data_IF_241956918659
#
_entry.id   IF_241956918659
#
_cell.length_a   1.000
_cell.length_b   1.000
_cell.length_c   1.000
_cell.angle_alpha   90.00
_cell.angle_beta   90.00
_cell.angle_gamma   90.00
#
_symmetry.space_group_name_H-M   'P 1'
#
loop_
_entity.id
_entity.type
_entity.pdbx_description
1 polymer ?
#
# COMPACT_ATOMS: atom_id res chain seq x y z
N UNK A 1 17.07 4.62 11.54
CA UNK A 1 15.88 5.71 11.20
C UNK A 1 15.65 5.25 9.69
N UNK A 2 14.57 4.82 9.12
CA UNK A 2 14.09 4.95 7.27
C UNK A 2 12.95 6.36 7.52
N UNK A 3 13.45 7.27 7.82
CA UNK A 3 12.27 8.48 7.63
C UNK A 3 11.93 8.27 5.83
N UNK A 4 10.12 8.86 5.92
CA UNK A 4 9.90 8.69 4.32
C UNK A 4 8.80 10.03 4.45
N UNK A 5 8.72 10.57 3.41
CA UNK A 5 7.58 11.28 2.99
C UNK A 5 6.29 10.56 2.65
N UNK A 6 5.07 11.23 3.41
CA UNK A 6 3.82 11.34 2.73
C UNK A 6 3.77 12.48 2.45
N UNK A 7 2.96 12.67 1.13
CA UNK A 7 1.85 14.05 0.67
C UNK A 7 0.59 13.49 -0.09
N UNK A 8 -0.23 14.56 0.37
CA UNK A 8 -1.68 14.61 0.03
C UNK A 8 -1.73 15.83 -0.77
N UNK A 9 -1.96 16.46 -1.99
CA UNK A 9 -2.14 17.34 -2.89
C UNK A 9 -2.82 17.34 -3.87
N UNK A 10 -3.57 18.73 -4.16
CA UNK A 10 -4.88 18.82 -4.69
C UNK A 10 -5.84 20.33 -4.29
N UNK A 11 -6.58 20.63 -5.39
CA UNK A 11 -6.99 21.98 -4.73
C UNK A 11 -7.67 22.02 -3.43
N UNK A 12 -8.16 20.69 -2.53
CA UNK A 12 -8.86 21.03 -1.23
C UNK A 12 -7.42 21.42 -0.52
N UNK A 13 -6.48 21.34 -0.09
CA UNK A 13 -5.63 21.73 0.71
C UNK A 13 -5.53 23.69 0.82
N UNK A 14 -5.67 24.12 -0.73
CA UNK A 14 -5.46 25.44 -0.68
C UNK A 14 -5.51 26.33 0.75
N UNK A 15 -6.68 25.88 1.30
CA UNK A 15 -7.59 26.70 2.02
C UNK A 15 -7.18 26.25 3.55
N UNK A 16 -6.37 25.24 3.63
CA UNK A 16 -6.29 24.57 5.60
C UNK A 16 -6.42 23.39 4.42
N UNK A 17 -5.95 21.99 5.78
CA UNK A 17 -6.20 20.53 5.40
C UNK A 17 -7.14 19.98 6.32
N UNK A 18 -8.21 19.62 5.44
CA UNK A 18 -9.59 19.05 5.98
C UNK A 18 -9.48 17.99 6.93
N UNK A 19 -9.51 17.72 8.16
CA UNK A 19 -9.14 17.43 9.45
C UNK A 19 -9.87 16.10 8.93
N UNK A 20 -11.45 15.34 8.45
CA UNK A 20 -11.82 13.96 8.39
C UNK A 20 -11.06 13.29 7.46
N UNK A 21 -10.24 14.71 6.02
CA UNK A 21 -9.69 13.71 5.15
C UNK A 21 -8.55 13.44 5.61
N UNK A 22 -7.76 14.38 6.25
CA UNK A 22 -6.54 13.68 6.44
C UNK A 22 -6.20 12.34 7.95
N UNK A 23 -7.42 12.43 8.41
CA UNK A 23 -7.48 11.29 9.87
C UNK A 23 -7.92 9.92 8.74
N UNK A 24 -8.62 10.21 8.16
CA UNK A 24 -9.05 8.93 7.34
C UNK A 24 -8.32 8.40 6.30
N UNK A 25 -7.97 9.40 6.06
CA UNK A 25 -5.85 9.26 4.54
C UNK A 25 -5.03 8.28 5.35
N UNK A 26 -4.59 9.32 6.51
CA UNK A 26 -3.68 8.46 7.43
C UNK A 26 -3.92 7.04 7.80
N UNK A 27 -5.05 6.78 8.32
CA UNK A 27 -5.38 5.48 8.83
C UNK A 27 -5.36 4.61 7.93
N UNK A 28 -5.61 4.98 6.56
CA UNK A 28 -5.34 3.73 5.45
C UNK A 28 -3.89 3.60 5.57
N UNK A 29 -3.06 4.91 5.40
CA UNK A 29 -1.74 4.35 5.77
C UNK A 29 -1.10 3.33 6.36
N UNK A 30 -1.62 3.97 7.49
CA UNK A 30 -1.18 3.02 9.02
C UNK A 30 -2.19 1.97 8.36
N UNK A 31 -3.26 1.37 8.08
CA UNK A 31 -3.53 0.19 8.27
C UNK A 31 -2.82 -0.47 6.66
N UNK A 32 -1.96 0.11 5.72
CA UNK A 32 -1.77 -0.43 4.56
C UNK A 32 -0.25 -1.72 5.39
N UNK A 33 0.17 -0.42 6.21
CA UNK A 33 1.68 -0.91 6.90
C UNK A 33 1.60 -2.03 7.79
N UNK A 34 0.05 -1.74 8.52
CA UNK A 34 -0.45 -2.70 9.47
C UNK A 34 -0.50 -4.41 8.99
N UNK A 35 -0.53 -4.45 7.51
CA UNK A 35 -1.06 -5.81 6.64
C UNK A 35 0.79 -6.28 6.76
N UNK A 36 1.52 -5.35 6.53
CA UNK A 36 3.05 -5.47 5.86
C UNK A 36 3.16 -6.06 7.47
N UNK A 37 3.15 -5.60 8.60
CA UNK A 37 3.73 -6.06 9.70
C UNK A 37 2.87 -7.34 10.08
N UNK A 38 1.39 -7.75 10.49
CA UNK A 38 0.55 -8.78 10.24
C UNK A 38 1.46 -10.00 9.87
N UNK A 39 1.54 -9.90 8.39
CA UNK A 39 1.72 -11.19 7.53
C UNK A 39 3.19 -11.45 7.82
N UNK A 40 4.38 -10.51 8.22
CA UNK A 40 6.16 -10.50 9.25
C UNK A 40 5.96 -11.49 10.53
N UNK A 41 4.88 -11.03 11.08
CA UNK A 41 4.81 -11.62 12.62
C UNK A 41 3.77 -12.76 12.45
N UNK A 42 3.16 -13.25 11.43
CA UNK A 42 2.15 -14.16 11.35
C UNK A 42 0.61 -14.15 12.05
N UNK A 43 0.83 -12.88 12.23
CA UNK A 43 -0.77 -12.40 13.29
C UNK A 43 -2.09 -12.15 11.79
N UNK A 44 -3.06 -12.42 12.55
CA UNK A 44 -4.20 -11.80 11.88
C UNK A 44 -4.89 -10.56 12.25
N UNK A 45 -4.72 -9.82 12.66
CA UNK A 45 -5.46 -8.70 13.49
C UNK A 45 -4.19 -7.76 14.58
N UNK A 46 -3.98 -6.47 14.52
CA UNK A 46 -3.44 -5.68 15.34
C UNK A 46 -3.69 -5.37 16.55
N UNK A 47 -3.42 -5.68 17.89
CA UNK A 47 -3.83 -5.81 19.13
C UNK A 47 -3.64 -4.64 19.61
N UNK A 48 -3.60 -4.07 20.92
CA UNK A 48 -3.05 -3.29 21.64
C UNK A 48 -1.59 -3.02 22.06
N UNK A 49 -1.12 -4.53 22.21
CA UNK A 49 0.39 -4.49 22.94
C UNK A 49 1.09 -4.56 21.54
N UNK A 50 0.38 -5.06 20.09
CA UNK A 50 1.14 -4.18 19.23
C UNK A 50 1.18 -3.00 18.84
N UNK A 51 0.38 -2.04 19.39
CA UNK A 51 0.81 -0.80 18.83
C UNK A 51 1.41 -0.01 19.88
N UNK A 52 1.90 -0.83 20.76
CA UNK A 52 2.88 -0.51 21.48
C UNK A 52 4.12 -0.46 20.68
N UNK A 53 4.75 -1.37 20.26
CA UNK A 53 5.63 -2.11 19.32
C UNK A 53 5.54 -1.41 17.83
N UNK A 54 4.53 -1.02 17.06
CA UNK A 54 4.48 -1.07 16.04
C UNK A 54 3.35 0.25 15.53
N UNK A 55 3.97 1.42 14.86
CA UNK A 55 2.85 2.22 14.42
C UNK A 55 4.02 3.29 13.12
N UNK A 56 2.81 3.67 12.37
CA UNK A 56 3.63 5.52 12.12
C UNK A 56 3.49 6.63 12.87
N UNK A 57 4.57 7.48 13.15
CA UNK A 57 4.03 8.61 13.66
C UNK A 57 4.64 9.63 12.39
N UNK A 58 3.68 10.45 12.09
CA UNK A 58 3.76 11.89 11.66
C UNK A 58 4.58 13.04 12.52
N UNK A 59 5.82 13.62 11.55
CA UNK A 59 6.06 14.72 12.16
C UNK A 59 6.08 16.01 10.85
N UNK A 60 6.34 17.40 11.26
CA UNK A 60 6.33 18.18 10.62
C UNK A 60 5.22 18.61 9.72
N UNK A 61 4.19 18.57 10.31
CA UNK A 61 2.82 18.48 8.88
C UNK A 61 2.84 20.60 8.43
N UNK A 62 3.12 20.23 7.13
CA UNK A 62 3.43 21.50 6.25
C UNK A 62 1.98 21.81 6.35
N UNK A 63 1.58 23.47 5.93
CA UNK A 63 0.53 23.78 5.06
C UNK A 63 0.37 23.84 3.11
N UNK A 64 -0.40 23.87 2.97
CA UNK A 64 -0.46 24.18 1.52
C UNK A 64 -0.82 22.53 0.46
N UNK A 65 -0.43 21.44 1.46
CA UNK A 65 -0.54 20.11 0.77
C UNK A 65 -0.45 19.35 2.40
N UNK A 66 -1.40 18.04 2.66
CA UNK A 66 -0.86 16.70 3.67
C UNK A 66 0.60 16.78 3.76
N UNK A 67 1.62 17.38 3.55
CA UNK A 67 3.15 16.59 3.51
C UNK A 67 3.37 16.72 4.72
N UNK A 68 3.80 15.75 5.16
CA UNK A 68 4.70 15.21 6.34
C UNK A 68 5.40 14.18 6.57
N UNK A 69 6.68 14.16 7.55
CA UNK A 69 7.47 13.16 7.62
C UNK A 69 6.56 11.90 8.57
N UNK A 70 7.55 10.77 7.69
CA UNK A 70 6.84 9.38 8.74
C UNK A 70 7.63 8.55 8.54
N UNK A 71 7.76 8.47 10.00
CA UNK A 71 8.42 7.71 10.51
C UNK A 71 7.93 5.79 11.22
N UNK A 72 8.49 4.77 10.75
CA UNK A 72 8.23 3.25 11.33
C UNK A 72 8.78 2.73 12.47
N UNK A 73 8.14 3.15 13.63
CA UNK A 73 8.21 3.04 14.69
C UNK A 73 8.49 0.94 14.97
N UNK A 74 9.54 0.39 15.06
CA UNK A 74 9.06 -0.99 15.09
C UNK A 74 10.22 -1.59 16.59
N UNK A 75 10.06 -1.52 17.74
CA UNK A 75 10.61 -1.55 18.74
C UNK A 75 10.02 -3.00 19.46
N UNK A 76 10.77 -4.28 18.95
CA UNK A 76 10.44 -5.44 19.19
C UNK A 76 11.74 -5.38 20.81
N UNK A 77 12.35 -4.93 21.22
CA UNK A 77 13.31 -5.26 22.00
C UNK A 77 12.81 -5.55 23.53
N UNK A 78 11.99 -6.00 23.73
CA UNK A 78 10.60 -6.09 25.15
C UNK A 78 9.93 -7.49 25.24
N UNK A 79 10.29 -7.49 24.03
CA UNK A 79 9.06 -8.88 23.77
C UNK A 79 9.60 -9.98 23.87
N UNK A 80 9.63 -11.22 24.56
CA UNK A 80 10.33 -12.53 25.57
C UNK A 80 9.77 -13.85 24.14
N UNK A 81 9.42 -13.14 23.07
CA UNK A 81 8.86 -13.90 22.31
C UNK A 81 9.60 -14.99 20.82
N UNK A 82 10.00 -15.90 20.89
CA UNK A 82 10.99 -16.39 20.36
C UNK A 82 10.94 -16.81 18.92
N UNK A 83 10.05 -16.13 18.23
CA UNK A 83 9.42 -16.07 16.91
C UNK A 83 9.25 -15.48 16.03
N UNK A 84 10.10 -14.04 16.44
CA UNK A 84 10.03 -12.94 15.88
C UNK A 84 11.24 -12.34 14.97
N UNK A 85 11.29 -12.98 13.89
CA UNK A 85 12.62 -12.73 13.44
C UNK A 85 12.96 -10.97 13.08
N UNK A 86 13.89 -10.71 13.14
CA UNK A 86 14.87 -9.58 12.88
C UNK A 86 14.09 -8.55 11.59
N UNK A 87 13.04 -8.44 11.41
CA UNK A 87 12.73 -7.35 10.40
C UNK A 87 12.72 -5.84 10.85
N UNK A 88 13.30 -4.99 10.24
CA UNK A 88 13.88 -3.88 10.01
C UNK A 88 12.63 -2.87 9.79
N UNK A 89 12.48 -1.78 10.42
CA UNK A 89 11.64 -0.54 9.57
C UNK A 89 11.69 -0.29 8.23
N UNK A 90 12.86 -0.62 7.22
CA UNK A 90 13.73 -0.54 6.40
C UNK A 90 13.03 -2.01 5.66
N UNK A 91 12.93 -3.24 5.70
CA UNK A 91 12.42 -4.37 5.53
C UNK A 91 10.73 -4.07 5.58
N UNK A 92 10.36 -3.64 6.48
CA UNK A 92 8.91 -2.91 5.97
C UNK A 92 8.66 -2.14 5.60
N UNK A 93 9.56 -1.31 5.31
CA UNK A 93 9.15 -0.77 3.93
C UNK A 93 9.16 -0.90 2.62
N UNK A 94 10.08 -1.53 2.11
CA UNK A 94 10.38 -2.15 1.42
C UNK A 94 9.91 -3.47 0.97
N UNK A 95 9.07 -4.21 1.76
CA UNK A 95 7.88 -5.04 1.54
C UNK A 95 6.56 -4.52 1.20
N UNK A 96 5.98 -3.13 1.48
CA UNK A 96 5.16 -2.15 1.17
C UNK A 96 5.06 -1.86 0.18
N UNK A 97 6.62 -1.44 -0.61
CA UNK A 97 6.93 -0.93 -1.87
C UNK A 97 6.50 -1.62 -3.04
N UNK A 98 6.85 -2.93 -2.23
CA UNK A 98 6.96 -4.17 -3.66
C UNK A 98 5.96 -4.54 -3.60
N UNK A 99 4.97 -5.06 -2.37
CA UNK A 99 3.53 -4.88 -2.62
C UNK A 99 2.51 -4.13 -3.26
N UNK A 100 3.12 -3.00 -3.36
CA UNK A 100 2.02 -2.02 -3.98
C UNK A 100 2.69 -2.00 -5.58
N UNK A 101 4.02 -2.14 -6.07
CA UNK A 101 4.54 -2.52 -7.41
C UNK A 101 3.64 -3.87 -8.14
N UNK A 102 3.79 -4.82 -7.02
CA UNK A 102 2.98 -6.22 -7.63
C UNK A 102 1.77 -5.63 -7.83
N UNK A 103 1.00 -4.89 -7.18
CA UNK A 103 -0.82 -4.71 -7.13
C UNK A 103 -0.38 -3.64 -8.76
N UNK A 104 0.04 -2.85 -8.65
CA UNK A 104 0.18 -2.15 -9.74
C UNK A 104 0.38 -2.63 -10.89
N UNK A 105 1.20 -3.68 -11.43
CA UNK A 105 1.83 -4.24 -12.39
C UNK A 105 0.17 -4.84 -12.56
N UNK A 106 -0.33 -6.24 -11.77
CA UNK A 106 -1.10 -6.96 -11.92
C UNK A 106 -2.71 -5.97 -12.68
N UNK A 107 -2.82 -5.04 -11.90
CA UNK A 107 -4.38 -4.41 -11.99
C UNK A 107 -3.98 -3.64 -12.99
N UNK A 108 -2.73 -3.14 -13.74
CA UNK A 108 -2.69 -2.58 -15.08
C UNK A 108 -2.87 -3.55 -16.26
N UNK A 109 -2.80 -5.22 -16.21
CA UNK A 109 -2.57 -5.94 -16.93
C UNK A 109 -4.29 -6.24 -17.08
N UNK A 110 -4.94 -6.59 -15.72
CA UNK A 110 -6.16 -6.39 -15.55
C UNK A 110 -7.16 -5.38 -16.19
N UNK A 111 -6.53 -4.00 -16.14
CA UNK A 111 -7.42 -3.53 -17.20
C UNK A 111 -7.64 -3.37 -18.60
N UNK A 112 -6.21 -4.07 -19.09
CA UNK A 112 -6.25 -4.05 -20.83
C UNK A 112 -6.67 -5.63 -20.91
N UNK A 113 -7.45 -6.22 -19.81
CA UNK A 113 -7.54 -7.74 -20.05
C UNK A 113 -6.60 -9.14 -20.25
N UNK A 114 -5.60 -8.36 -19.68
CA UNK A 114 -4.81 -9.44 -19.89
C UNK A 114 -4.06 -10.33 -18.01
N UNK A 115 -3.95 -11.37 -18.45
CA UNK A 115 -3.79 -12.25 -17.12
C UNK A 115 -1.85 -12.31 -16.98
N UNK A 116 -1.68 -12.11 -16.09
CA UNK A 116 -0.07 -12.51 -15.58
C UNK A 116 -0.08 -14.10 -15.13
N UNK A 117 1.20 -14.56 -15.79
CA UNK A 117 1.42 -16.00 -14.65
C UNK A 117 2.28 -15.90 -13.72
N UNK A 118 1.98 -16.53 -12.51
CA UNK A 118 2.56 -16.63 -11.39
C UNK A 118 3.69 -17.55 -11.32
N UNK A 119 4.57 -17.38 -10.75
CA UNK A 119 5.77 -18.92 -10.34
C UNK A 119 6.19 -18.36 -9.35
N UNK A 120 5.82 -19.24 -8.51
CA UNK A 120 6.69 -19.43 -6.80
C UNK A 120 7.93 -20.10 -7.03
N UNK A 121 8.64 -19.68 -6.56
CA UNK A 121 10.41 -20.14 -6.41
C UNK A 121 10.99 -20.74 -4.96
N UNK A 122 10.51 -21.84 -4.90
CA UNK A 122 11.08 -22.13 -3.48
C UNK A 122 11.29 -21.92 -2.22
N UNK A 123 10.08 -20.76 -1.98
CA UNK A 123 9.20 -20.21 -0.96
C UNK A 123 10.02 -18.79 -0.47
N UNK A 124 10.95 -18.49 -1.42
CA UNK A 124 11.74 -17.02 -1.58
C UNK A 124 11.29 -16.36 -2.09
N UNK A 125 11.01 -16.05 -3.26
CA UNK A 125 10.55 -15.18 -4.26
C UNK A 125 9.17 -16.06 -4.81
N UNK A 126 8.86 -14.58 -5.56
CA UNK A 126 7.28 -15.12 -7.08
C UNK A 126 7.82 -13.84 -8.26
N UNK A 127 7.83 -14.44 -8.86
CA UNK A 127 8.11 -14.36 -10.32
C UNK A 127 6.47 -14.04 -11.12
N UNK A 128 6.37 -13.06 -11.42
CA UNK A 128 4.87 -12.61 -12.27
C UNK A 128 5.71 -12.13 -13.51
N UNK A 129 4.79 -12.45 -14.34
CA UNK A 129 5.29 -12.33 -16.05
C UNK A 129 4.17 -12.54 -16.73
N UNK A 130 4.09 -11.68 -17.74
CA UNK A 130 3.24 -11.18 -18.98
C UNK A 130 4.92 -11.16 -20.36
N UNK A 131 4.34 -12.13 -20.99
CA UNK A 131 5.12 -12.29 -22.31
C UNK A 131 6.51 -12.05 -22.08
N UNK A 132 7.41 -10.97 -22.39
CA UNK A 132 8.98 -10.51 -21.96
C UNK A 132 9.30 -9.78 -20.47
N UNK A 133 7.96 -9.45 -19.87
CA UNK A 133 8.10 -8.28 -18.98
C UNK A 133 8.24 -9.78 -17.35
N UNK A 134 9.31 -10.01 -16.95
CA UNK A 134 9.42 -10.84 -15.62
C UNK A 134 9.66 -9.98 -14.80
N UNK A 135 8.93 -9.90 -13.92
CA UNK A 135 9.20 -9.44 -12.24
C UNK A 135 9.05 -10.29 -11.04
N UNK A 136 10.53 -10.02 -10.29
CA UNK A 136 10.32 -10.96 -9.02
C UNK A 136 9.95 -10.38 -7.96
N UNK A 137 9.48 -10.35 -6.93
CA UNK A 137 9.44 -9.88 -6.01
C UNK A 137 9.83 -10.96 -4.94
N UNK A 138 10.05 -10.64 -3.35
CA UNK A 138 10.49 -11.20 -1.83
C UNK A 138 8.83 -12.50 -1.74
N UNK A 139 9.38 -13.38 -1.19
CA UNK A 139 7.86 -14.27 -1.06
C UNK A 139 6.85 -14.13 -0.30
N UNK A 140 7.04 -12.76 0.67
CA UNK A 140 6.01 -12.43 1.54
C UNK A 140 5.06 -11.55 0.36
N UNK A 141 5.58 -10.91 -0.39
CA UNK A 141 5.01 -9.75 -1.31
C UNK A 141 3.46 -10.08 -1.70
N UNK A 142 3.51 -11.20 -2.25
CA UNK A 142 1.91 -11.40 -2.82
C UNK A 142 0.79 -11.59 -1.47
N UNK A 143 1.17 -12.23 -0.40
CA UNK A 143 0.22 -11.79 0.89
C UNK A 143 0.53 -10.54 1.41
N UNK A 144 1.40 -9.75 1.48
CA UNK A 144 0.69 -8.47 1.80
C UNK A 144 0.16 -7.69 0.47
N UNK A 145 0.34 -7.97 -0.70
CA UNK A 145 -0.30 -6.86 -1.32
C UNK A 145 -2.19 -7.22 -1.25
N UNK A 146 -2.21 -8.96 -1.36
CA UNK A 146 -3.93 -9.05 -1.00
C UNK A 146 -4.52 -8.55 0.34
N UNK A 147 -3.62 -8.78 1.18
CA UNK A 147 -3.79 -7.88 2.47
C UNK A 147 -4.25 -6.29 2.18
N UNK A 148 -3.49 -5.90 2.03
CA UNK A 148 -3.65 -4.48 1.65
C UNK A 148 -4.77 -3.88 0.64
N UNK A 149 -5.31 -4.70 -0.63
CA UNK A 149 -5.23 -4.00 -1.42
C UNK A 149 -6.86 -3.17 -1.15
N UNK A 150 -7.57 -3.54 0.28
CA UNK A 150 -8.59 -2.37 0.29
C UNK A 150 -8.26 -1.12 0.78
N UNK A 151 -7.10 -1.13 1.27
CA UNK A 151 -6.69 0.25 2.09
C UNK A 151 -6.10 1.11 1.06
N UNK A 152 -5.25 0.52 -0.38
CA UNK A 152 -5.12 1.04 -1.85
C UNK A 152 -6.73 1.54 -1.85
N UNK A 153 -7.44 0.69 -2.33
CA UNK A 153 -8.39 0.72 -3.22
C UNK A 153 -9.18 2.01 -2.63
N UNK A 154 -9.45 2.25 -1.00
CA UNK A 154 -9.65 3.68 -0.38
C UNK A 154 -8.64 4.50 -0.23
N UNK A 155 -7.71 4.78 -0.21
CA UNK A 155 -7.17 5.77 -1.18
C UNK A 155 -7.63 6.54 -2.15
N UNK A 156 -7.40 5.37 -3.12
CA UNK A 156 -7.39 5.80 -4.42
C UNK A 156 -9.34 6.26 -4.83
N UNK A 157 -9.96 5.75 -4.17
CA UNK A 157 -11.45 6.59 -4.46
C UNK A 157 -11.86 7.74 -3.65
N UNK A 158 -10.73 8.21 -2.97
CA UNK A 158 -10.62 9.59 -2.29
C UNK A 158 -10.36 10.21 -3.35
N UNK A 159 -9.13 9.69 -4.45
CA UNK A 159 -9.22 10.61 -5.51
C UNK A 159 -10.02 11.44 -6.44
N UNK A 160 -9.91 12.42 -6.85
CA UNK A 160 -11.39 13.50 -7.28
C UNK A 160 -10.58 14.38 -8.22
N UNK A 161 -11.10 14.87 -8.99
CA UNK A 161 -10.32 15.94 -9.79
C UNK A 161 -11.32 17.38 -9.15
N UNK A 162 -9.83 18.45 -8.80
CA UNK A 162 -10.52 18.96 -8.10
C UNK A 162 -10.86 19.23 -6.27
N UNK A 163 -10.50 17.84 -6.24
CA UNK A 163 -10.09 17.86 -4.64
C UNK A 163 -8.59 17.27 -4.14
N UNK A 164 -8.59 16.06 -3.95
CA UNK A 164 -7.55 15.20 -3.79
C UNK A 164 -6.86 14.53 -5.30
N UNK A 165 -5.80 15.14 -5.79
CA UNK A 165 -5.30 14.79 -7.15
C UNK A 165 -4.61 13.78 -7.19
N UNK A 166 -2.75 13.71 -5.79
CA UNK A 166 -2.43 12.90 -6.08
C UNK A 166 -2.21 12.02 -3.98
N UNK A 167 -1.72 11.08 -4.09
CA UNK A 167 -1.11 10.23 -2.94
C UNK A 167 0.43 9.98 -3.49
N UNK A 168 1.49 10.37 -2.40
CA UNK A 168 2.98 10.15 -3.10
C UNK A 168 3.69 9.73 -1.71
N UNK A 169 4.50 8.44 -1.86
CA UNK A 169 4.83 7.81 -0.64
C UNK A 169 6.67 7.59 -0.66
N UNK A 170 7.64 8.03 0.52
CA UNK A 170 9.00 7.59 -0.20
C UNK A 170 9.98 8.97 0.08
N UNK A 171 10.81 8.65 -1.18
CA UNK A 171 11.56 10.02 -1.30
C UNK A 171 10.92 11.48 -1.38
N UNK A 172 11.17 12.61 -1.60
CA UNK A 172 10.74 13.48 -1.49
C UNK A 172 11.04 14.37 -2.95
N UNK A 173 11.71 14.15 -3.61
CA UNK A 173 12.11 14.28 -5.15
C UNK A 173 11.82 13.24 -6.28
N UNK A 174 11.72 12.13 -5.51
CA UNK A 174 11.11 10.66 -6.30
C UNK A 174 10.36 9.64 -5.74
N UNK A 175 8.89 10.19 -4.93
CA UNK A 175 8.34 9.01 -4.94
C UNK A 175 7.88 8.36 -5.21
N UNK A 176 8.52 6.48 -4.58
CA UNK A 176 8.29 5.32 -5.00
C UNK A 176 6.79 4.90 -5.25
N UNK A 177 6.09 5.33 -4.15
CA UNK A 177 4.48 5.06 -4.51
C UNK A 177 3.87 6.25 -4.69
N UNK A 178 2.66 6.15 -5.58
CA UNK A 178 2.25 7.23 -5.82
C UNK A 178 0.73 6.46 -6.71
N UNK A 179 -0.02 7.96 -6.29
CA UNK A 179 -1.39 7.02 -6.90
C UNK A 179 -2.12 8.66 -7.49
N UNK A 180 -2.49 8.43 -8.58
CA UNK A 180 -2.90 9.82 -9.55
C UNK A 180 -4.44 9.96 -9.66
N UNK A 181 -5.12 10.75 -9.63
CA UNK A 181 -6.72 11.29 -10.09
C UNK A 181 -6.64 10.45 -11.50
N UNK A 182 -6.03 10.24 -12.21
CA UNK A 182 -6.01 9.17 -13.13
C UNK A 182 -6.32 8.57 -13.53
N UNK A 183 -6.03 7.76 -12.19
CA UNK A 183 -5.77 6.27 -11.67
C UNK A 183 -6.90 5.83 -11.16
N UNK A 184 -7.85 7.06 -10.57
CA UNK A 184 -8.70 6.54 -9.89
C UNK A 184 -9.28 5.27 -9.52
N UNK A 185 -9.55 4.25 -10.57
CA UNK A 185 -10.35 3.11 -10.89
C UNK A 185 -9.47 1.92 -10.68
N UNK A 186 -7.96 2.09 -10.73
CA UNK A 186 -7.23 0.71 -11.24
C UNK A 186 -7.06 -0.38 -10.47
N UNK A 187 -7.90 0.15 -8.97
CA UNK A 187 -7.89 -1.41 -8.14
C UNK A 187 -9.45 -1.54 -8.00
N UNK A 188 -10.04 -1.25 -8.53
CA UNK A 188 -11.39 -1.67 -8.98
C UNK A 188 -11.39 -3.24 -9.98
N UNK A 189 -12.43 -3.65 -9.11
CA UNK A 189 -12.39 -5.01 -10.12
C UNK A 189 -13.05 -4.66 -11.57
N UNK A 190 -12.72 -5.09 -12.47
CA UNK A 190 -13.13 -4.85 -13.95
C UNK A 190 -14.68 -5.56 -14.05
N UNK A 191 -15.45 -5.03 -14.55
CA UNK A 191 -16.97 -5.71 -14.47
C UNK A 191 -16.84 -5.91 -16.10
N UNK A 192 -17.49 -6.94 -16.00
CA UNK A 192 -17.15 -7.32 -17.47
C UNK A 192 -19.08 -7.76 -17.30
N UNK A 193 -19.37 -7.45 -18.84
CA UNK A 193 -20.79 -7.53 -19.18
C UNK A 193 -21.25 -9.01 -19.87
N UNK A 194 -21.10 -10.37 -19.46
CA UNK A 194 -21.06 -10.89 -20.39
C UNK A 194 -22.34 -10.72 -21.39
N UNK A 195 -21.81 -10.62 -23.15
CA UNK A 195 -22.98 -10.69 -23.79
C UNK A 195 -23.97 -11.95 -24.02
N UNK A 196 -23.22 -13.16 -23.98
CA UNK A 196 -23.98 -13.98 -23.71
C UNK A 196 -24.90 -14.32 -22.58
N UNK A 197 -26.19 -14.98 -22.92
CA UNK A 197 -27.07 -15.32 -22.08
C UNK A 197 -26.56 -16.24 -21.59
N UNK A 198 -26.36 -16.32 -19.67
CA UNK A 198 -26.35 -17.42 -18.96
C UNK A 198 -27.28 -18.50 -18.94
N UNK A 199 -27.31 -19.75 -19.55
CA UNK A 199 -28.75 -20.34 -19.59
C UNK A 199 -28.67 -21.02 -18.26
N UNK A 200 -30.20 -20.69 -17.60
CA UNK A 200 -30.24 -20.62 -16.63
C UNK A 200 -30.91 -22.69 -16.81
N UNK A 201 -30.33 -23.71 -16.23
CA UNK A 201 -30.84 -24.91 -16.52
C UNK A 201 -32.14 -24.97 -15.12
#
# INVERSE_FOLDING_TARGET
MSNFKFKMEGPTFEQGIPLPLAISSLSEVQAIFDKTYLVLSGGSKVTKSDREVFCLKTFDIKHGSLETDLEIIYDVAQLTIPVLATFSSKDIWELTKQSWELLKFVYKLAEKGEKPVYQANDDSTLTVHNGDIHNTYNGPVYQIAEASVEHWRALNHKLKKGAVTNYSMGSAENPEIQLRDNEKSIFDNPTHIEKEPVPIF
#
